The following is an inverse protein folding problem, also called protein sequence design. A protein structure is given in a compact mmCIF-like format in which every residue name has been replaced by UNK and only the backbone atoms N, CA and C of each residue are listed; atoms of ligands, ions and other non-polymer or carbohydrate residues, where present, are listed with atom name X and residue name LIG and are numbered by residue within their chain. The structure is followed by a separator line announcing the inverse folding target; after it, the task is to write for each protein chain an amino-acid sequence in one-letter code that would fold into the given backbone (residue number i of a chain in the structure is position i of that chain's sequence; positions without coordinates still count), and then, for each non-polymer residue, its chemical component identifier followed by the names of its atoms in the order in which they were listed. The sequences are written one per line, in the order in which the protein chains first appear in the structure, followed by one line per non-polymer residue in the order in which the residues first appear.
data_IF_235011594355
#
_entry.id   IF_235011594355
#
_cell.length_a   1.000
_cell.length_b   1.000
_cell.length_c   1.000
_cell.angle_alpha   90.00
_cell.angle_beta   90.00
_cell.angle_gamma   90.00
#
_symmetry.space_group_name_H-M   'P 1'
#
loop_
_entity.id
_entity.type
_entity.pdbx_description
1 polymer ?
#
# COMPACT_ATOMS: atom_id res chain seq x y z
N UNK A 1 10.57 -1.60 -9.45
CA UNK A 1 9.39 -2.05 -9.60
C UNK A 1 9.13 -3.13 -8.83
N UNK A 2 8.24 -3.41 -8.05
CA UNK A 2 7.48 -4.06 -6.72
C UNK A 2 7.56 -5.39 -7.48
N UNK A 3 7.29 -5.70 -8.46
CA UNK A 3 6.50 -7.01 -8.65
C UNK A 3 7.87 -7.94 -9.36
N UNK A 4 8.81 -7.56 -9.82
CA UNK A 4 9.96 -8.15 -10.39
C UNK A 4 10.36 -7.76 -11.35
N UNK A 5 11.55 -7.88 -11.79
CA UNK A 5 11.94 -7.81 -13.41
C UNK A 5 11.09 -8.64 -14.56
N UNK A 6 10.41 -9.91 -14.28
CA UNK A 6 10.07 -10.73 -14.52
C UNK A 6 8.84 -10.57 -14.93
N UNK A 7 8.11 -9.36 -14.21
CA UNK A 7 6.47 -9.33 -14.00
C UNK A 7 6.40 -8.92 -15.76
N UNK A 8 5.18 -8.98 -15.99
CA UNK A 8 4.25 -8.44 -17.57
C UNK A 8 4.44 -6.95 -17.45
N UNK A 9 4.39 -6.51 -18.25
CA UNK A 9 4.14 -5.29 -18.76
C UNK A 9 2.57 -5.02 -18.58
N UNK A 10 2.09 -3.20 -17.94
CA UNK A 10 1.27 -3.08 -17.28
C UNK A 10 0.68 -2.96 -18.53
N UNK A 11 0.90 -2.62 -19.74
CA UNK A 11 -0.03 -1.96 -20.96
C UNK A 11 0.10 -3.34 -21.88
N UNK A 12 0.24 -5.11 -21.14
CA UNK A 12 -0.10 -5.71 -22.15
C UNK A 12 -1.42 -5.76 -22.48
N UNK A 13 -2.32 -6.24 -23.16
CA UNK A 13 -3.77 -6.09 -23.74
C UNK A 13 -4.34 -7.58 -23.02
N UNK A 14 -5.64 -7.57 -22.55
CA UNK A 14 -6.49 -8.04 -22.51
C UNK A 14 -6.91 -9.08 -23.66
N UNK A 15 -7.08 -10.54 -23.27
CA UNK A 15 -7.99 -10.47 -24.45
C UNK A 15 -9.58 -10.48 -24.51
N UNK A 16 -9.88 -10.56 -25.96
CA UNK A 16 -11.65 -9.64 -25.53
C UNK A 16 -12.32 -11.43 -25.00
N UNK A 17 -12.29 -12.43 -24.77
CA UNK A 17 -13.12 -13.43 -24.54
C UNK A 17 -12.61 -14.73 -23.30
N UNK A 18 -11.78 -13.68 -22.96
CA UNK A 18 -10.68 -14.61 -21.23
C UNK A 18 -11.62 -14.40 -20.25
N UNK A 19 -11.69 -15.47 -19.59
CA UNK A 19 -12.09 -15.38 -18.10
C UNK A 19 -10.67 -16.15 -17.65
N UNK A 20 -10.86 -15.22 -16.30
CA UNK A 20 -9.83 -15.29 -15.42
C UNK A 20 -9.71 -15.01 -14.15
N UNK A 21 -9.36 -16.22 -13.13
CA UNK A 21 -10.03 -15.47 -11.73
C UNK A 21 -8.62 -14.48 -11.20
N UNK A 22 -9.17 -13.63 -10.42
CA UNK A 22 -8.60 -13.04 -9.26
C UNK A 22 -7.49 -13.29 -9.26
N UNK A 23 -7.22 -14.82 -8.79
CA UNK A 23 -5.50 -15.54 -8.28
C UNK A 23 -4.21 -15.32 -9.54
N UNK A 24 -5.21 -15.89 -10.78
CA UNK A 24 -4.67 -16.05 -12.12
C UNK A 24 -3.99 -14.28 -12.33
N UNK A 25 -4.84 -13.59 -12.16
CA UNK A 25 -4.92 -11.81 -12.47
C UNK A 25 -3.44 -11.22 -11.64
N UNK A 26 -3.69 -11.35 -10.23
CA UNK A 26 -2.65 -11.57 -9.29
C UNK A 26 -1.14 -11.88 -9.44
N UNK A 27 -1.02 -13.54 -10.06
CA UNK A 27 0.07 -14.50 -9.91
C UNK A 27 0.42 -14.37 -11.18
N UNK A 28 0.00 -14.23 -12.66
CA UNK A 28 0.79 -13.76 -13.96
C UNK A 28 0.73 -12.62 -14.41
N UNK A 29 -0.27 -11.74 -13.80
CA UNK A 29 -0.02 -10.14 -14.02
C UNK A 29 -0.25 -9.20 -13.48
N UNK A 30 0.72 -9.45 -12.65
CA UNK A 30 0.30 -8.33 -11.02
C UNK A 30 0.25 -6.74 -11.27
N UNK A 31 1.03 -6.60 -12.13
CA UNK A 31 0.55 -4.98 -12.93
C UNK A 31 -1.24 -4.85 -13.21
N UNK A 32 -1.38 -5.41 -13.50
CA UNK A 32 -3.10 -5.73 -13.58
C UNK A 32 -3.68 -4.67 -12.42
N UNK A 33 -3.52 -4.43 -11.22
CA UNK A 33 -3.57 -3.54 -10.46
C UNK A 33 -3.45 -1.86 -10.55
N UNK A 34 -2.87 -2.17 -12.10
CA UNK A 34 -2.59 -0.57 -12.51
C UNK A 34 -4.16 -0.71 -13.76
N UNK A 35 -4.79 -1.46 -13.93
CA UNK A 35 -5.70 -1.18 -14.35
C UNK A 35 -7.15 -0.64 -13.79
N UNK A 36 -8.05 0.25 -13.82
CA UNK A 36 -8.94 0.73 -13.14
C UNK A 36 -10.73 -0.32 -13.35
N UNK A 37 -10.67 -1.10 -14.42
CA UNK A 37 -11.46 -1.92 -14.40
C UNK A 37 -11.31 -3.11 -13.48
N UNK A 38 -9.80 -3.83 -13.33
CA UNK A 38 -9.48 -5.01 -12.35
C UNK A 38 -9.71 -4.48 -11.00
N UNK A 39 -9.35 -3.09 -10.87
CA UNK A 39 -9.51 -2.13 -9.60
C UNK A 39 -10.67 -2.70 -8.76
N UNK A 40 -12.19 -1.77 -9.86
CA UNK A 40 -13.48 -1.92 -9.53
C UNK A 40 -13.50 -3.53 -9.39
N UNK A 41 -13.47 -4.43 -10.21
CA UNK A 41 -13.71 -5.94 -9.91
C UNK A 41 -13.52 -6.49 -8.66
N UNK A 42 -12.30 -5.94 -8.37
CA UNK A 42 -11.29 -7.02 -6.72
C UNK A 42 -12.65 -6.02 -5.68
N UNK A 43 -12.30 -4.96 -6.02
CA UNK A 43 -13.47 -4.01 -5.13
C UNK A 43 -14.71 -4.28 -5.08
N UNK A 44 -15.30 -4.21 -6.09
CA UNK A 44 -17.11 -5.03 -5.99
C UNK A 44 -17.13 -6.56 -5.27
N UNK A 45 -16.31 -7.57 -5.60
CA UNK A 45 -16.23 -8.54 -5.03
C UNK A 45 -16.00 -8.95 -3.89
N UNK A 46 -15.24 -7.77 -2.59
CA UNK A 46 -15.27 -7.98 -1.20
C UNK A 46 -13.45 -8.16 -1.40
N UNK A 47 -12.39 -7.68 -2.10
CA UNK A 47 -10.93 -7.55 -1.84
C UNK A 47 -10.81 -7.01 -0.39
N UNK A 48 -9.78 -7.28 0.30
CA UNK A 48 -8.92 -6.55 0.66
C UNK A 48 -7.59 -6.25 0.60
N UNK A 49 -6.84 -5.28 0.72
CA UNK A 49 -5.38 -5.03 0.73
C UNK A 49 -4.16 -6.39 0.95
N UNK A 50 -4.85 -6.58 2.53
CA UNK A 50 -4.31 -8.06 3.05
C UNK A 50 -3.82 -9.58 2.17
N UNK A 51 -5.89 -9.51 1.76
CA UNK A 51 -5.71 -10.39 0.65
C UNK A 51 -4.72 -10.52 -0.77
N UNK A 52 -5.15 -9.29 -1.51
CA UNK A 52 -3.99 -9.16 -2.57
C UNK A 52 -2.53 -9.40 -2.41
N UNK A 53 -2.15 -8.55 -1.06
CA UNK A 53 -0.74 -8.93 -0.91
C UNK A 53 -0.26 -10.42 -0.35
N UNK A 54 -1.26 -10.86 0.19
CA UNK A 54 -0.97 -12.25 0.73
C UNK A 54 -0.80 -13.41 -0.84
N UNK A 55 -2.15 -13.07 -2.11
CA UNK A 55 -1.87 -13.87 -2.80
C UNK A 55 -0.20 -13.40 -3.34
N UNK A 56 -0.46 -12.30 -3.63
CA UNK A 56 1.22 -11.96 -4.75
C UNK A 56 2.09 -12.41 -4.15
N UNK A 57 2.49 -12.54 -2.37
CA UNK A 57 3.34 -12.64 -1.46
C UNK A 57 3.39 -14.21 -1.58
N UNK A 58 2.74 -14.66 -1.37
CA UNK A 58 2.70 -16.17 -1.77
C UNK A 58 3.30 -16.61 -3.15
N UNK A 59 2.60 -16.26 -3.95
CA UNK A 59 2.69 -16.77 -5.68
C UNK A 59 3.89 -16.38 -6.49
N UNK A 60 4.15 -15.01 -6.18
CA UNK A 60 5.45 -14.34 -6.43
C UNK A 60 6.87 -14.31 -5.94
N UNK A 61 8.01 -14.13 -6.89
CA UNK A 61 9.53 -13.96 -5.89
C UNK A 61 9.16 -12.72 -6.61
N UNK A 62 9.26 -11.89 -5.91
CA UNK A 62 10.00 -10.21 -5.88
C UNK A 62 11.06 -9.60 -5.71
N UNK A 63 11.01 -8.86 -6.03
CA UNK A 63 12.52 -7.87 -5.87
C UNK A 63 12.70 -6.97 -4.71
N UNK A 64 11.89 -7.01 -3.98
CA UNK A 64 11.47 -7.01 -2.62
C UNK A 64 11.19 -8.24 -1.64
N UNK A 65 11.46 -8.00 -0.32
CA UNK A 65 11.47 -9.22 0.49
C UNK A 65 9.65 -9.21 0.89
N UNK A 66 9.27 -8.64 0.76
CA UNK A 66 7.46 -8.21 0.50
C UNK A 66 7.17 -7.20 -0.23
N UNK A 67 6.06 -7.59 -0.78
CA UNK A 67 5.33 -6.14 -0.97
C UNK A 67 4.35 -5.92 0.31
N UNK A 68 4.34 -4.17 0.28
CA UNK A 68 3.46 -4.00 1.37
C UNK A 68 1.70 -3.74 1.55
N UNK A 69 0.89 -4.08 2.09
CA UNK A 69 -0.85 -3.78 2.20
C UNK A 69 -0.61 -2.19 1.76
N UNK A 70 0.05 -1.13 2.41
CA UNK A 70 -0.10 0.21 2.16
C UNK A 70 0.64 0.25 0.60
N UNK A 71 1.13 -0.41 0.07
CA UNK A 71 2.06 -0.18 -0.83
C UNK A 71 1.26 -0.31 -2.22
N UNK A 72 0.02 -1.34 -1.89
CA UNK A 72 -0.89 -2.15 -2.18
C UNK A 72 -1.78 -0.94 -2.75
N UNK A 73 -2.24 -0.15 -1.25
CA UNK A 73 -3.65 0.70 -1.35
C UNK A 73 -3.02 1.69 -2.32
N UNK A 74 -1.75 2.49 -2.21
CA UNK A 74 -1.65 3.67 -2.76
C UNK A 74 -0.98 3.05 -4.23
N UNK A 75 -0.90 2.47 -4.61
CA UNK A 75 -1.06 2.00 -6.06
C UNK A 75 -2.16 1.60 -6.97
N UNK A 76 -3.24 1.10 -5.68
CA UNK A 76 -4.87 1.39 -6.53
C UNK A 76 -5.29 2.88 -6.12
N UNK A 77 -5.16 3.67 -5.34
CA UNK A 77 -5.62 4.81 -5.07
C UNK A 77 -5.12 5.58 -6.46
N UNK A 78 -3.77 5.46 -6.55
CA UNK A 78 -3.15 6.23 -7.49
C UNK A 78 -3.72 6.03 -9.02
N UNK A 79 -3.53 4.28 -9.23
CA UNK A 79 -4.84 4.00 -10.39
C UNK A 79 -6.27 4.48 -10.72
N UNK A 80 -6.74 4.60 -9.57
CA UNK A 80 -8.89 5.00 -9.61
C UNK A 80 -8.07 6.83 -9.70
N UNK A 81 -7.24 7.38 -9.06
CA UNK A 81 -7.08 8.89 -9.53
C UNK A 81 -6.50 9.32 -10.75
N UNK A 82 -5.75 8.74 -11.42
CA UNK A 82 -5.43 8.56 -13.03
C UNK A 82 -6.51 8.41 -13.84
N UNK A 83 -7.17 7.47 -13.64
CA UNK A 83 -8.84 7.26 -14.26
C UNK A 83 -9.58 8.46 -14.42
N UNK A 84 -9.25 9.56 -13.59
CA UNK A 84 -10.65 10.27 -13.14
C UNK A 84 -11.17 10.34 -12.40
N UNK A 85 -11.30 9.30 -11.41
CA UNK A 85 -12.14 9.38 -9.72
C UNK A 85 -11.21 9.91 -8.45
N UNK A 86 -11.03 10.97 -8.86
CA UNK A 86 -10.90 12.04 -7.57
C UNK A 86 -11.42 11.82 -6.03
N UNK A 87 -10.44 11.50 -5.32
CA UNK A 87 -10.91 11.43 -4.01
C UNK A 87 -11.32 9.69 -4.13
N UNK A 88 -11.36 8.95 -4.57
CA UNK A 88 -11.48 7.14 -4.47
C UNK A 88 -10.66 7.37 -3.82
N UNK A 89 -11.39 5.92 -2.83
CA UNK A 89 -10.76 4.71 -2.04
C UNK A 89 -11.97 4.02 -2.00
N UNK A 90 -11.05 2.76 -1.36
CA UNK A 90 -11.98 1.61 -1.28
C UNK A 90 -13.11 2.14 -0.41
N UNK A 91 -13.25 2.60 0.62
CA UNK A 91 -14.01 2.49 1.38
C UNK A 91 -15.68 3.26 0.72
N UNK A 92 -14.66 4.39 -0.31
CA UNK A 92 -15.88 5.37 -1.20
C UNK A 92 -16.07 4.57 -2.20
N UNK A 93 -15.76 3.55 -2.70
CA UNK A 93 -15.55 2.96 -3.70
C UNK A 93 -17.24 2.98 -4.58
N UNK A 94 -18.22 2.33 -3.52
CA UNK A 94 -20.15 2.03 -3.78
C UNK A 94 -20.44 3.50 -4.27
N UNK A 95 -19.62 4.31 -4.16
CA UNK A 95 -20.59 5.95 -4.38
C UNK A 95 -19.95 6.44 -6.06
N UNK A 96 -18.83 5.70 -6.77
CA UNK A 96 -18.43 6.59 -8.35
C UNK A 96 -18.67 5.69 -9.45
N UNK A 97 -19.37 4.26 -9.43
CA UNK A 97 -19.67 3.08 -10.27
C UNK A 97 -21.35 3.07 -9.69
N UNK A 98 -22.60 3.71 -10.01
CA UNK A 98 -23.82 3.58 -9.92
C UNK A 98 -24.25 2.82 -11.40
N UNK A 99 -24.05 3.39 -12.32
CA UNK A 99 -24.02 2.84 -13.56
C UNK A 99 -23.80 1.29 -13.93
N UNK A 100 -22.37 1.11 -13.35
CA UNK A 100 -21.80 0.20 -13.58
C UNK A 100 -22.34 -1.10 -11.95
N UNK A 101 -22.98 -1.08 -11.21
CA UNK A 101 -23.22 -1.51 -10.29
C UNK A 101 -24.48 -2.04 -10.65
N UNK A 102 -25.65 -1.07 -11.48
CA UNK A 102 -27.16 -2.04 -12.07
C UNK A 102 -26.59 -3.42 -12.45
N UNK A 103 -25.23 -3.39 -13.56
CA UNK A 103 -24.90 -4.49 -14.36
C UNK A 103 -24.01 -5.29 -14.17
N UNK A 104 -23.76 -5.23 -12.45
CA UNK A 104 -22.41 -5.84 -12.04
C UNK A 104 -22.84 -7.46 -11.71
N UNK A 105 -22.11 -8.44 -12.53
CA UNK A 105 -21.93 -9.72 -12.10
C UNK A 105 -21.37 -10.05 -10.82
N UNK A 106 -21.01 -10.67 -9.70
CA UNK A 106 -20.29 -10.86 -8.95
C UNK A 106 -19.60 -12.50 -9.23
N UNK A 107 -20.56 -13.06 -9.67
CA UNK A 107 -19.59 -14.75 -10.59
C UNK A 107 -18.94 -14.01 -11.02
N UNK A 108 -19.04 -12.92 -12.61
CA UNK A 108 -18.24 -13.25 -13.85
C UNK A 108 -16.51 -13.04 -13.36
N UNK A 109 -16.50 -14.04 -14.14
CA UNK A 109 -14.81 -13.71 -14.07
C UNK A 109 -13.68 -13.69 -15.28
N UNK A 110 -15.04 -13.21 -15.73
CA UNK A 110 -14.50 -12.54 -17.54
C UNK A 110 -13.59 -11.21 -17.21
N UNK A 111 -12.74 -10.76 -18.56
CA UNK A 111 -11.59 -9.64 -18.56
C UNK A 111 -12.15 -9.06 -19.54
N UNK A 112 -12.80 -9.67 -20.60
CA UNK A 112 -13.09 -9.21 -21.67
C UNK A 112 -13.52 -7.82 -21.49
N UNK A 113 -13.04 -6.67 -22.31
CA UNK A 113 -12.99 -5.38 -22.79
C UNK A 113 -12.40 -4.97 -21.40
N UNK A 114 -11.46 -5.40 -20.42
CA UNK A 114 -11.04 -4.42 -19.18
C UNK A 114 -9.57 -3.75 -19.96
N UNK A 115 -9.76 -2.44 -19.34
CA UNK A 115 -8.41 -1.46 -20.53
C UNK A 115 -7.61 -1.68 -19.79
N UNK A 116 -6.15 -1.47 -20.07
CA UNK A 116 -4.76 -1.17 -19.63
C UNK A 116 -4.82 -0.08 -19.86
N UNK A 117 -3.34 0.33 -18.46
CA UNK A 117 -3.27 2.19 -18.21
C UNK A 117 -3.27 2.83 -19.55
N UNK A 118 -2.42 2.05 -20.61
CA UNK A 118 -2.27 3.26 -21.88
C UNK A 118 -3.89 3.62 -22.32
N UNK A 119 -4.77 2.56 -22.35
CA UNK A 119 -6.39 2.89 -23.03
C UNK A 119 -6.90 3.50 -21.69
N UNK A 120 -6.82 3.16 -20.58
CA UNK A 120 -7.85 4.03 -19.39
C UNK A 120 -7.60 5.42 -19.23
N UNK A 121 -6.25 5.82 -19.69
CA UNK A 121 -5.90 7.31 -18.92
C UNK A 121 -4.91 7.86 -20.17
N UNK A 122 -4.51 7.10 -21.63
CA UNK A 122 -3.35 7.51 -22.15
C UNK A 122 -1.56 7.57 -21.31
N UNK A 123 -1.41 6.56 -20.87
CA UNK A 123 -0.13 6.80 -20.01
C UNK A 123 0.81 7.09 -20.61
N UNK A 124 1.34 7.47 -22.15
CA UNK A 124 1.95 7.80 -22.95
C UNK A 124 2.57 6.57 -23.66
N UNK A 125 2.73 5.78 -23.12
CA UNK A 125 3.58 4.47 -23.29
C UNK A 125 3.33 3.10 -24.59
N UNK A 126 1.97 3.09 -25.34
CA UNK A 126 1.23 2.48 -26.06
C UNK A 126 1.38 0.91 -25.32
N UNK A 127 0.38 0.05 -26.37
CA UNK A 127 0.39 -1.28 -26.18
C UNK A 127 2.05 -1.93 -25.98
N UNK A 128 1.94 -2.91 -24.71
CA UNK A 128 3.05 -3.86 -24.57
C UNK A 128 3.05 -4.80 -26.10
N UNK A 129 4.39 -4.79 -26.54
CA UNK A 129 3.98 -6.27 -27.38
C UNK A 129 3.93 -7.92 -27.08
N UNK A 130 3.42 -8.32 -27.51
CA UNK A 130 2.82 -9.65 -26.81
C UNK A 130 4.16 -10.48 -26.40
N UNK A 131 3.66 -11.19 -25.54
CA UNK A 131 5.08 -11.99 -24.75
C UNK A 131 4.34 -13.46 -25.02
N UNK A 132 5.78 -14.35 -24.72
CA UNK A 132 5.36 -15.70 -24.70
C UNK A 132 4.50 -15.89 -23.54
N UNK A 133 4.11 -16.93 -23.95
CA UNK A 133 3.13 -17.57 -22.78
C UNK A 133 3.82 -18.05 -21.66
N UNK A 134 4.75 -19.21 -22.07
CA UNK A 134 5.46 -19.64 -20.65
C UNK A 134 6.30 -19.13 -20.22
N UNK A 135 6.71 -17.56 -20.73
CA UNK A 135 6.92 -16.38 -19.48
C UNK A 135 6.20 -15.63 -18.71
N UNK A 136 5.03 -16.04 -18.88
CA UNK A 136 4.04 -15.52 -17.61
C UNK A 136 4.80 -16.50 -16.20
N UNK A 137 5.31 -17.61 -16.36
CA UNK A 137 6.12 -18.56 -15.63
C UNK A 137 7.44 -17.80 -15.00
N UNK A 138 7.47 -16.97 -15.51
CA UNK A 138 9.22 -16.46 -14.97
C UNK A 138 8.83 -15.53 -13.69
N UNK A 139 9.44 -15.65 -12.20
CA UNK A 139 9.57 -15.06 -11.04
C UNK A 139 8.45 -15.51 -10.56
N UNK A 140 7.13 -16.84 -10.99
CA UNK A 140 6.72 -17.97 -9.40
C UNK A 140 7.64 -18.57 -8.86
N UNK A 141 6.99 -18.60 -7.72
CA UNK A 141 7.16 -19.40 -6.30
C UNK A 141 6.30 -20.72 -6.71
N UNK A 142 4.80 -19.91 -6.85
CA UNK A 142 3.74 -21.30 -7.09
C UNK A 142 2.73 -20.86 -7.93
N UNK A 143 1.79 -21.84 -8.82
CA UNK A 143 0.87 -20.96 -9.73
C UNK A 143 -0.19 -21.61 -9.35
N UNK A 144 -1.38 -21.01 -9.11
CA UNK A 144 -2.87 -21.06 -8.91
C UNK A 144 -3.04 -22.94 -9.26
N UNK A 145 -4.06 -23.19 -8.42
CA UNK A 145 -4.81 -24.14 -8.27
C UNK A 145 -6.10 -24.33 -7.94
N UNK A 146 -6.47 -25.69 -8.28
CA UNK A 146 -7.88 -25.93 -7.90
C UNK A 146 -8.96 -24.27 -8.24
N UNK A 147 -9.95 -24.09 -7.33
CA UNK A 147 -10.52 -23.26 -7.40
C UNK A 147 -10.13 -21.43 -7.91
N UNK A 148 -8.49 -21.77 -7.80
CA UNK A 148 -7.82 -20.24 -7.75
C UNK A 148 -7.30 -20.56 -9.21
N UNK A 149 -7.85 -21.41 -10.28
CA UNK A 149 -6.74 -21.61 -11.42
C UNK A 149 -8.08 -21.86 -12.77
N UNK A 150 -7.74 -21.18 -13.91
CA UNK A 150 -8.96 -21.59 -14.83
C UNK A 150 -8.02 -21.40 -16.07
N UNK A 151 -8.43 -21.26 -17.59
CA UNK A 151 -7.73 -20.64 -18.82
C UNK A 151 -6.47 -20.70 -18.65
N UNK A 152 -6.06 -19.40 -18.08
CA UNK A 152 -4.65 -18.83 -18.00
C UNK A 152 -3.81 -19.86 -17.53
N UNK A 153 -3.99 -20.72 -16.36
CA UNK A 153 -3.00 -21.26 -15.81
C UNK A 153 -2.74 -22.57 -16.60
N UNK A 154 -3.91 -23.24 -17.66
CA UNK A 154 -4.13 -24.66 -18.14
C UNK A 154 -2.89 -23.51 -19.55
N UNK A 155 -3.03 -22.83 -19.86
CA UNK A 155 -2.48 -22.31 -21.02
C UNK A 155 -1.53 -22.08 -20.70
N UNK A 156 -0.91 -21.29 -19.84
CA UNK A 156 0.61 -21.01 -19.35
C UNK A 156 1.33 -22.44 -19.17
N UNK A 157 0.79 -23.45 -18.37
CA UNK A 157 1.33 -24.66 -18.18
C UNK A 157 1.62 -25.58 -19.59
N UNK A 158 0.72 -25.40 -20.06
CA UNK A 158 0.97 -26.07 -21.64
C UNK A 158 1.82 -25.38 -22.55
N UNK A 159 2.39 -24.37 -22.43
CA UNK A 159 3.02 -23.60 -23.16
C UNK A 159 4.49 -23.93 -22.57
N UNK A 160 4.92 -23.89 -21.12
CA UNK A 160 5.60 -24.27 -20.52
C UNK A 160 6.23 -25.82 -21.03
N UNK A 161 5.07 -26.70 -20.86
CA UNK A 161 5.63 -28.32 -21.32
C UNK A 161 5.83 -28.11 -22.86
N UNK A 162 5.26 -27.89 -23.47
CA UNK A 162 5.79 -27.38 -25.26
C UNK A 162 6.28 -26.58 -25.49
N UNK A 163 7.75 -26.07 -24.98
CA UNK A 163 8.44 -25.07 -25.70
C UNK A 163 8.88 -24.79 -26.62
N UNK A 164 8.88 -25.68 -27.93
CA UNK A 164 8.88 -25.60 -29.13
C UNK A 164 8.13 -24.71 -29.79
N UNK A 165 6.19 -24.74 -28.74
CA UNK A 165 5.46 -24.03 -30.20
C UNK A 165 5.40 -22.72 -29.23
N UNK A 166 5.27 -21.64 -30.21
CA UNK A 166 5.89 -20.66 -29.96
C UNK A 166 4.06 -19.61 -29.80
N UNK A 167 3.65 -20.33 -28.76
CA UNK A 167 2.64 -19.51 -28.16
C UNK A 167 2.41 -17.91 -27.46
N UNK A 168 2.37 -17.03 -28.38
CA UNK A 168 2.36 -16.00 -27.27
C UNK A 168 0.40 -14.89 -26.84
N UNK A 169 0.75 -14.31 -25.52
CA UNK A 169 0.23 -13.83 -25.04
C UNK A 169 -0.21 -12.32 -25.30
N UNK A 170 -1.52 -11.61 -25.31
CA UNK A 170 -2.47 -12.03 -25.78
C UNK A 170 -2.99 -12.86 -26.91
N UNK A 171 -2.39 -12.12 -27.98
CA UNK A 171 -2.92 -12.53 -29.53
C UNK A 171 -3.13 -13.97 -29.69
N UNK A 172 -2.86 -15.05 -29.32
CA UNK A 172 -2.95 -16.75 -30.03
C UNK A 172 -3.67 -17.18 -28.31
N UNK A 173 -4.61 -16.37 -28.20
CA UNK A 173 -5.51 -16.56 -26.81
C UNK A 173 -6.55 -17.81 -26.95
N UNK A 174 -7.12 -17.71 -28.26
CA UNK A 174 -8.09 -18.33 -28.68
C UNK A 174 -7.74 -19.58 -29.31
N UNK A 175 -6.67 -19.75 -29.91
CA UNK A 175 -5.96 -20.36 -30.44
C UNK A 175 -5.43 -21.48 -29.82
N UNK A 176 -4.60 -21.05 -28.77
CA UNK A 176 -4.21 -22.07 -27.76
C UNK A 176 -4.94 -22.29 -26.47
N UNK A 177 -6.09 -21.34 -26.54
CA UNK A 177 -7.53 -22.28 -25.57
C UNK A 177 -7.98 -23.46 -26.58
N UNK A 178 -8.51 -23.30 -27.26
CA UNK A 178 -8.68 -24.37 -28.51
C UNK A 178 -7.81 -25.96 -28.24
N UNK A 179 -6.41 -25.27 -28.35
CA UNK A 179 -5.47 -26.22 -28.50
C UNK A 179 -5.56 -27.32 -26.61
N UNK A 180 -5.54 -26.62 -25.94
CA UNK A 180 -5.82 -27.23 -24.70
C UNK A 180 -7.25 -28.02 -24.19
N UNK A 181 -8.48 -27.86 -24.96
CA UNK A 181 -9.41 -28.65 -24.73
C UNK A 181 -10.61 -27.49 -24.76
N UNK A 182 -10.10 -26.08 -25.25
CA UNK A 182 -11.44 -25.26 -24.99
C UNK A 182 -11.57 -24.57 -23.30
N UNK A 183 -12.48 -23.22 -23.31
CA UNK A 183 -12.76 -22.53 -22.14
C UNK A 183 -13.40 -23.35 -21.24
N UNK A 184 -12.77 -24.00 -20.06
CA UNK A 184 -13.03 -24.39 -19.03
C UNK A 184 -14.34 -23.57 -18.48
N UNK A 185 -15.51 -24.25 -17.73
CA UNK A 185 -16.60 -23.97 -17.33
C UNK A 185 -16.25 -23.56 -16.04
N UNK A 186 -16.64 -21.93 -15.50
CA UNK A 186 -16.60 -21.26 -14.49
C UNK A 186 -17.48 -21.51 -13.69
N UNK A 187 -16.76 -22.36 -12.52
CA UNK A 187 -17.37 -22.94 -11.36
C UNK A 187 -17.42 -22.29 -10.23
N UNK A 188 -18.45 -21.40 -9.10
CA UNK A 188 -18.45 -21.04 -8.40
C UNK A 188 -17.44 -20.58 -7.38
N UNK A 189 -16.36 -21.91 -7.46
CA UNK A 189 -15.05 -21.69 -6.59
C UNK A 189 -13.92 -20.83 -7.41
N UNK A 190 -14.37 -20.61 -8.63
CA UNK A 190 -13.84 -19.70 -9.51
C UNK A 190 -13.60 -18.21 -9.12
N UNK A 191 -15.12 -17.76 -8.71
CA UNK A 191 -15.59 -16.29 -8.43
C UNK A 191 -14.13 -16.12 -7.08
N UNK A 192 -14.36 -14.59 -7.48
CA UNK A 192 -13.21 -13.52 -6.50
C UNK A 192 -13.53 -13.76 -5.06
N UNK A 193 -15.13 -13.56 -4.52
CA UNK A 193 -15.38 -13.88 -3.65
C UNK A 193 -14.99 -15.18 -2.56
N UNK A 194 -15.45 -16.20 -3.42
CA UNK A 194 -14.97 -17.51 -2.75
C UNK A 194 -13.30 -17.48 -2.70
N UNK A 195 -12.49 -16.91 -3.67
CA UNK A 195 -11.12 -17.10 -3.90
C UNK A 195 -10.75 -16.20 -2.53
N UNK A 196 -11.02 -14.91 -2.65
CA UNK A 196 -11.10 -13.78 -1.61
C UNK A 196 -10.92 -14.76 0.41
N UNK A 197 -12.07 -15.26 -0.21
CA UNK A 197 -12.37 -16.44 1.72
C UNK A 197 -11.14 -17.59 2.08
N UNK A 198 -11.10 -17.77 0.49
CA UNK A 198 -10.07 -18.64 0.59
C UNK A 198 -8.73 -18.27 0.99
N UNK A 199 -8.21 -17.25 0.93
CA UNK A 199 -6.78 -16.29 0.93
C UNK A 199 -7.03 -15.47 2.37
N UNK A 200 -8.25 -15.36 2.79
CA UNK A 200 -8.08 -14.83 4.14
C UNK A 200 -7.61 -15.73 5.21
N UNK A 201 -8.20 -17.06 4.99
CA UNK A 201 -7.49 -18.01 5.68
C UNK A 201 -6.15 -17.84 5.82
N UNK A 202 -5.27 -17.91 4.92
CA UNK A 202 -4.01 -17.93 4.69
C UNK A 202 -2.98 -17.34 5.64
N UNK A 203 -2.34 -18.41 6.54
CA UNK A 203 -2.01 -17.39 8.25
C UNK A 203 -0.37 -16.50 7.33
N UNK A 204 -0.58 -15.47 7.42
CA UNK A 204 0.66 -14.45 6.48
C UNK A 204 -0.49 -13.63 6.02
N UNK A 205 -1.38 -13.69 6.09
CA UNK A 205 -2.12 -12.54 5.59
C UNK A 205 -2.16 -10.94 7.38
N UNK A 206 -2.46 -11.77 7.89
CA UNK A 206 -2.03 -10.58 9.84
C UNK A 206 -0.82 -10.87 9.76
N UNK A 207 -0.82 -9.02 9.61
CA UNK A 207 0.22 -8.44 10.05
C UNK A 207 0.78 -9.10 12.10
N UNK A 208 1.39 -9.72 12.39
CA UNK A 208 1.90 -10.10 13.51
C UNK A 208 1.67 -9.02 14.27
N UNK A 209 1.04 -8.61 15.10
CA UNK A 209 0.23 -7.54 16.06
C UNK A 209 2.14 -7.36 17.09
N UNK A 210 2.49 -5.97 16.85
CA UNK A 210 3.39 -6.05 17.33
C UNK A 210 3.22 -6.70 19.18
N UNK A 211 4.58 -7.88 19.15
CA UNK A 211 4.24 -8.53 20.65
C UNK A 211 4.35 -7.37 21.94
N UNK A 212 3.49 -7.60 22.39
CA UNK A 212 3.34 -6.15 23.48
C UNK A 212 4.21 -6.19 24.52
N UNK A 213 5.11 -4.67 24.59
CA UNK A 213 6.20 -4.62 25.62
C UNK A 213 6.26 -5.68 26.48
N UNK A 214 7.04 -6.47 26.95
CA UNK A 214 7.17 -6.82 28.42
C UNK A 214 7.07 -5.44 29.21
N UNK A 215 6.13 -5.30 29.86
CA UNK A 215 6.15 -4.01 30.75
C UNK A 215 7.51 -4.56 31.99
N UNK A 216 8.37 -3.90 31.46
CA UNK A 216 9.75 -4.63 32.96
C UNK A 216 9.63 -3.59 34.34
N UNK A 217 9.07 -4.55 35.07
CA UNK A 217 8.46 -4.65 36.77
C UNK A 217 9.65 -3.89 37.37
N UNK A 218 9.58 -2.68 38.26
CA UNK A 218 9.72 -2.17 39.48
C UNK A 218 11.32 -2.38 39.89
N UNK A 219 11.92 -1.63 39.82
CA UNK A 219 12.76 -0.97 41.10
C UNK A 219 12.53 0.59 41.28
N UNK A 220 11.52 0.54 42.37
CA UNK A 220 11.00 0.99 43.14
C UNK A 220 12.26 2.07 43.91
N UNK A 221 12.15 3.27 43.84
CA UNK A 221 12.98 4.42 45.00
C UNK A 221 12.14 5.74 45.27
N UNK A 222 11.67 5.91 46.71
CA UNK A 222 10.67 6.69 47.04
C UNK A 222 11.25 8.61 47.00
N UNK A 223 10.36 9.33 46.05
CA UNK A 223 11.05 10.70 46.01
C UNK A 223 10.25 11.43 46.21
N UNK A 224 10.26 12.86 46.71
CA UNK A 224 9.64 13.59 47.92
C UNK A 224 8.27 14.37 47.21
N UNK A 225 7.50 14.94 48.44
CA UNK A 225 6.40 15.61 48.44
C UNK A 225 6.92 16.78 47.96
N UNK A 226 6.56 17.90 47.04
CA UNK A 226 6.04 19.38 46.46
C UNK A 226 5.61 19.54 45.36
N UNK A 227 4.73 20.83 45.29
CA UNK A 227 4.11 21.64 45.68
C UNK A 227 3.13 22.28 44.75
N UNK A 228 1.81 22.75 44.92
CA UNK A 228 0.71 23.21 43.89
C UNK A 228 1.11 24.44 43.52
N UNK A 229 0.93 24.34 41.97
CA UNK A 229 0.72 25.64 41.62
C UNK A 229 -0.45 26.23 41.21
N UNK A 230 -0.47 27.68 41.16
CA UNK A 230 -1.76 28.58 40.55
C UNK A 230 -2.16 28.06 39.74
N UNK A 231 -3.23 28.03 39.36
CA UNK A 231 -4.29 28.26 37.90
C UNK A 231 -3.92 29.69 37.85
N UNK A 232 -3.89 30.15 36.29
CA UNK A 232 -4.27 31.07 35.21
C UNK A 232 -4.85 30.71 34.20
N UNK A 233 -6.15 31.27 34.03
CA UNK A 233 -7.12 31.44 33.30
C UNK A 233 -6.63 32.04 31.78
N UNK A 234 -7.40 31.43 30.67
CA UNK A 234 -7.30 32.35 28.90
C UNK A 234 -7.45 33.59 28.94
N UNK A 235 -6.78 34.13 28.30
CA UNK A 235 -7.75 34.93 27.44
C UNK A 235 -7.85 34.96 26.09
N UNK A 236 -9.08 35.04 25.42
CA UNK A 236 -9.36 34.87 24.19
C UNK A 236 -9.21 35.88 23.57
N UNK A 237 -8.87 35.36 22.20
CA UNK A 237 -9.28 36.64 20.86
C UNK A 237 -9.75 35.88 19.80
N UNK A 238 -10.22 36.29 19.35
CA UNK A 238 -11.26 36.17 17.62
C UNK A 238 -10.26 35.56 16.61
N UNK A 239 -10.16 35.25 15.32
CA UNK A 239 -10.40 35.94 13.87
C UNK A 239 -11.69 35.14 13.82
N UNK A 240 -12.31 35.84 12.45
CA UNK A 240 -13.28 35.17 11.58
C UNK A 240 -12.35 34.98 10.35
N UNK A 241 -12.92 33.89 9.77
CA UNK A 241 -12.70 33.85 7.87
C UNK A 241 -13.85 33.30 7.55
N UNK A 242 -14.15 34.25 6.35
CA UNK A 242 -15.33 33.81 5.51
C UNK A 242 -15.41 32.24 4.81
N UNK A 243 -16.73 31.54 4.89
CA UNK A 243 -16.78 30.61 4.13
C UNK A 243 -17.78 31.30 2.57
N UNK A 244 -17.24 30.56 1.52
CA UNK A 244 -17.79 30.54 0.45
C UNK A 244 -18.85 29.07 0.38
N UNK A 245 -20.07 29.90 -0.25
CA UNK A 245 -21.01 29.07 -0.51
C UNK A 245 -20.63 28.01 -2.16
N UNK A 246 -21.21 26.60 -1.42
CA UNK A 246 -21.82 25.59 -2.86
C UNK A 246 -23.01 24.93 -2.65
N UNK A 247 -23.99 25.23 -3.25
CA UNK A 247 -25.00 24.77 -3.52
C UNK A 247 -25.46 23.81 -3.18
N UNK A 248 -25.82 23.16 -2.30
CA UNK A 248 -26.62 22.05 -2.08
C UNK A 248 -27.93 21.59 -2.79
N UNK A 249 -27.96 20.65 -3.92
CA UNK A 249 -29.41 19.64 -4.50
C UNK A 249 -30.03 18.89 -3.22
N UNK A 250 -30.82 19.73 -3.22
CA UNK A 250 -32.17 19.26 -2.86
C UNK A 250 -32.50 17.15 -3.12
N UNK A 251 -32.17 16.62 -3.14
CA UNK A 251 -32.94 14.88 -3.49
C UNK A 251 -34.13 14.91 -2.63
N UNK A 252 -35.43 14.38 -3.25
CA UNK A 252 -36.75 14.41 -2.66
C UNK A 252 -37.06 13.12 -1.97
N UNK A 253 -37.48 12.89 -1.26
CA UNK A 253 -38.07 11.52 -0.76
C UNK A 253 -38.83 10.85 -1.65
N UNK A 254 -38.70 9.54 -1.86
CA UNK A 254 -39.16 8.65 -2.45
C UNK A 254 -39.37 7.63 -1.27
N UNK A 255 -40.69 7.32 -0.80
CA UNK A 255 -41.21 6.35 0.09
C UNK A 255 -41.11 4.83 -0.70
N UNK A 256 -40.72 3.78 -0.48
CA UNK A 256 -40.57 2.61 -1.00
C UNK A 256 -40.55 1.36 -0.09
N UNK A 257 -41.52 1.23 0.23
CA UNK A 257 -42.19 0.09 1.33
C UNK A 257 -41.63 -1.67 0.66
N UNK A 258 -40.69 -2.24 1.62
CA UNK A 258 -40.35 -3.29 1.27
C UNK A 258 -40.44 -4.28 2.32
N UNK A 259 -40.77 -5.58 2.08
CA UNK A 259 -41.41 -6.84 3.23
C UNK A 259 -40.46 -6.94 3.98
N UNK A 260 -41.09 -7.34 5.18
CA UNK A 260 -40.38 -8.35 6.69
C UNK A 260 -40.55 -9.38 5.85
N UNK A 261 -39.19 -10.12 5.98
CA UNK A 261 -38.77 -11.41 6.25
C UNK A 261 -38.56 -11.43 7.60
N UNK A 262 -39.02 -12.77 8.79
CA UNK A 262 -38.25 -13.05 9.72
C UNK A 262 -36.97 -13.62 9.72
N UNK A 263 -36.43 -12.82 10.93
CA UNK A 263 -35.12 -13.17 10.98
C UNK A 263 -35.45 -13.55 12.70
N UNK A 264 -34.81 -14.53 13.18
CA UNK A 264 -35.02 -14.86 15.04
C UNK A 264 -33.93 -14.15 14.99
N UNK A 265 -33.55 -13.54 16.43
CA UNK A 265 -32.71 -13.37 17.01
C UNK A 265 -31.65 -14.60 17.95
N UNK A 266 -30.23 -14.61 16.93
CA UNK A 266 -29.30 -15.51 17.97
C UNK A 266 -28.93 -14.24 19.06
N UNK A 267 -29.38 -14.74 20.50
CA UNK A 267 -28.82 -14.16 21.52
C UNK A 267 -27.47 -14.56 21.98
N UNK A 268 -26.33 -14.04 21.57
CA UNK A 268 -25.05 -14.26 21.66
C UNK A 268 -25.07 -13.79 23.01
N UNK A 269 -24.37 -14.14 23.99
CA UNK A 269 -24.25 -13.65 25.35
C UNK A 269 -23.01 -13.29 25.10
N UNK A 270 -22.81 -11.86 25.17
CA UNK A 270 -21.76 -11.11 24.98
C UNK A 270 -21.40 -10.69 26.80
N UNK A 271 -20.73 -11.35 27.47
CA UNK A 271 -20.19 -11.33 28.88
C UNK A 271 -19.50 -9.34 28.55
N UNK A 272 -19.82 -8.55 29.52
CA UNK A 272 -19.23 -7.58 29.60
C UNK A 272 -17.75 -7.75 30.09
N UNK A 273 -17.10 -7.67 29.15
CA UNK A 273 -15.18 -7.82 29.79
C UNK A 273 -15.14 -6.25 29.93
N UNK A 274 -15.06 -5.81 31.77
CA UNK A 274 -14.99 -4.29 31.72
C UNK A 274 -13.36 -4.20 32.32
N UNK A 275 -12.60 -4.15 30.87
CA UNK A 275 -10.98 -3.12 30.88
C UNK A 275 -11.56 -2.38 31.91
N UNK A 276 -10.84 -2.68 33.06
CA UNK A 276 -10.00 -1.30 34.20
C UNK A 276 -9.55 -0.53 33.38
N UNK A 277 -9.98 0.20 33.58
CA UNK A 277 -8.72 1.43 32.74
C UNK A 277 -8.35 2.09 34.28
N UNK A 278 -7.15 1.55 34.39
CA UNK A 278 -6.16 1.76 35.18
C UNK A 278 -5.61 3.05 34.87
N UNK A 279 -6.28 3.95 35.31
CA UNK A 279 -5.85 5.72 35.64
C UNK A 279 -4.55 6.13 35.78
N UNK A 280 -3.27 5.02 36.05
CA UNK A 280 -2.17 5.43 36.11
C UNK A 280 -1.73 7.09 35.35
N UNK A 281 -1.45 8.16 36.08
CA UNK A 281 -0.71 9.10 35.41
C UNK A 281 0.02 8.90 34.28
N UNK A 282 0.01 9.23 33.13
CA UNK A 282 0.72 8.71 32.01
C UNK A 282 1.65 9.60 31.76
N UNK A 283 3.47 9.03 32.30
CA UNK A 283 4.55 10.06 32.79
C UNK A 283 4.64 11.02 31.36
N UNK A 284 4.63 12.32 31.52
CA UNK A 284 5.25 13.02 30.36
C UNK A 284 6.67 12.54 29.73
N UNK A 285 6.85 12.44 28.94
CA UNK A 285 8.00 12.07 27.96
C UNK A 285 8.88 13.19 27.51
N UNK A 286 9.91 12.86 28.30
CA UNK A 286 11.05 14.31 27.92
C UNK A 286 11.95 14.25 26.99
N UNK A 287 11.73 14.83 26.20
CA UNK A 287 12.61 14.56 25.17
C UNK A 287 14.35 14.82 25.38
N UNK A 288 15.24 13.90 25.31
CA UNK A 288 16.35 13.97 24.71
C UNK A 288 17.49 15.02 24.59
N UNK A 289 18.21 15.32 25.24
CA UNK A 289 18.92 16.53 24.74
C UNK A 289 19.72 15.82 23.58
N UNK A 290 19.97 16.81 21.87
CA UNK A 290 20.08 16.36 20.95
C UNK A 290 22.17 16.68 21.18
N UNK A 291 22.83 15.86 21.40
CA UNK A 291 24.21 15.82 21.12
C UNK A 291 24.87 15.76 19.52
N UNK A 292 25.60 16.38 19.48
CA UNK A 292 26.71 16.32 18.24
C UNK A 292 27.06 14.50 18.09
N UNK A 293 26.68 13.98 16.55
CA UNK A 293 26.97 12.71 16.50
C UNK A 293 27.42 12.89 14.99
N UNK A 294 29.19 12.52 15.05
CA UNK A 294 29.79 12.72 13.81
C UNK A 294 29.27 11.11 12.48
N UNK A 295 29.47 11.69 11.63
CA UNK A 295 28.98 10.15 10.29
C UNK A 295 30.52 9.45 10.79
N UNK A 296 30.14 8.16 10.24
CA UNK A 296 31.38 6.82 10.50
C UNK A 296 32.12 7.57 9.50
N UNK A 297 32.45 7.72 8.44
CA UNK A 297 33.28 8.48 7.28
C UNK A 297 33.04 9.45 6.70
N UNK A 298 34.21 10.22 5.92
CA UNK A 298 33.73 10.85 5.34
C UNK A 298 33.52 10.70 3.81
N UNK A 299 32.18 11.25 3.38
CA UNK A 299 31.14 11.25 1.83
C UNK A 299 32.13 12.35 1.16
N UNK A 300 31.74 11.49 -0.17
CA UNK A 300 31.95 11.99 -1.27
C UNK A 300 30.59 12.15 -1.64
N UNK A 301 29.51 13.35 -1.67
CA UNK A 301 28.05 13.62 -2.01
C UNK A 301 28.16 13.24 -3.48
N UNK A 302 26.82 12.85 -4.42
CA UNK A 302 26.69 12.64 -5.15
C UNK A 302 26.23 14.05 -5.83
N UNK A 303 26.78 14.49 -6.80
CA UNK A 303 26.12 15.74 -7.52
C UNK A 303 24.77 15.77 -7.36
N UNK A 304 23.93 17.03 -7.62
CA UNK A 304 22.44 16.75 -7.84
C UNK A 304 22.17 16.19 -9.00
N UNK A 305 22.76 16.62 -10.27
CA UNK A 305 22.84 15.95 -11.74
C UNK A 305 22.69 14.64 -11.36
N UNK A 306 23.33 14.31 -10.82
CA UNK A 306 23.28 12.39 -10.45
C UNK A 306 22.27 12.15 -9.78
N UNK A 307 21.81 12.37 -8.96
CA UNK A 307 20.21 12.33 -7.94
C UNK A 307 19.08 12.64 -9.31
N UNK A 308 18.99 13.93 -9.76
CA UNK A 308 18.46 14.38 -10.78
C UNK A 308 17.97 13.13 -11.86
N UNK A 309 19.29 12.32 -12.13
CA UNK A 309 18.95 11.89 -13.19
C UNK A 309 18.16 10.43 -12.63
N UNK A 310 18.62 9.66 -11.94
CA UNK A 310 18.53 8.19 -11.10
C UNK A 310 16.84 9.11 -10.62
N UNK A 311 16.52 10.02 -10.29
CA UNK A 311 15.12 10.79 -10.02
C UNK A 311 14.48 10.45 -11.04
N UNK A 312 14.25 10.72 -12.25
CA UNK A 312 14.17 10.50 -13.77
C UNK A 312 13.67 9.46 -14.37
N UNK A 313 14.45 8.21 -13.65
CA UNK A 313 14.87 6.43 -13.72
C UNK A 313 13.65 6.15 -12.68
N UNK A 314 13.93 6.52 -11.62
CA UNK A 314 13.12 5.36 -10.55
C UNK A 314 12.31 6.17 -10.06
N UNK A 315 12.19 7.39 -9.73
CA UNK A 315 11.03 8.29 -9.10
C UNK A 315 9.65 7.29 -9.11
N UNK A 316 9.02 7.70 -8.00
CA UNK A 316 7.57 7.60 -8.24
C UNK A 316 7.11 9.23 -9.25
N UNK A 317 6.32 8.86 -9.89
CA UNK A 317 5.49 9.88 -10.82
C UNK A 317 5.19 10.68 -10.16
N UNK A 318 4.38 11.01 -8.91
CA UNK A 318 3.85 11.80 -8.49
C UNK A 318 4.70 13.01 -7.79
N UNK A 319 5.91 13.22 -7.56
CA UNK A 319 6.89 14.09 -6.54
C UNK A 319 7.21 15.01 -7.48
N UNK A 320 7.34 16.47 -7.34
CA UNK A 320 8.09 17.05 -8.34
C UNK A 320 9.26 17.46 -8.31
N UNK A 321 10.29 16.67 -6.51
CA UNK A 321 11.60 16.94 -6.33
C UNK A 321 11.91 15.89 -5.80
N UNK A 322 12.84 15.53 -6.67
CA UNK A 322 14.58 14.34 -6.28
C UNK A 322 14.55 14.28 -4.95
N UNK A 323 14.73 16.19 -4.10
CA UNK A 323 14.69 15.64 -2.83
C UNK A 323 13.69 15.41 -1.67
N UNK A 324 12.50 15.21 -2.13
CA UNK A 324 11.47 15.06 -1.96
C UNK A 324 11.26 13.68 -0.74
N UNK A 325 10.71 13.89 0.50
CA UNK A 325 11.12 12.59 1.33
C UNK A 325 10.59 11.27 0.54
N UNK A 326 9.44 11.36 -0.09
CA UNK A 326 8.83 10.64 -0.28
C UNK A 326 9.17 10.46 -1.64
N UNK A 327 10.33 10.86 -2.85
CA UNK A 327 10.96 10.58 -4.14
C UNK A 327 10.31 9.57 -4.54
N UNK A 328 11.01 8.46 -3.79
CA UNK A 328 11.42 6.70 -4.03
C UNK A 328 10.74 6.48 -3.26
N UNK A 329 10.00 6.46 -2.04
CA UNK A 329 9.01 5.68 -1.59
C UNK A 329 9.54 5.34 -0.05
N UNK A 330 10.94 6.14 0.64
CA UNK A 330 11.49 5.95 1.79
C UNK A 330 12.86 6.35 1.16
N UNK A 331 13.72 5.88 2.30
CA UNK A 331 14.99 6.08 1.82
C UNK A 331 15.81 4.79 0.20
N UNK A 332 16.68 5.59 -0.41
CA UNK A 332 17.15 5.31 -1.15
C UNK A 332 18.03 3.48 -0.93
N UNK A 333 17.71 2.62 -1.79
CA UNK A 333 18.27 0.88 -1.44
C UNK A 333 19.70 0.82 -1.97
N UNK A 334 19.95 1.88 -3.29
CA UNK A 334 20.97 1.69 -4.16
C UNK A 334 21.63 3.43 -4.38
N UNK A 335 23.19 3.37 -4.22
CA UNK A 335 23.78 4.31 -4.88
C UNK A 335 23.31 5.27 -5.99
N UNK A 336 23.29 6.64 -6.35
CA UNK A 336 23.78 7.49 -5.56
C UNK A 336 22.73 8.10 -3.82
N UNK A 337 23.06 7.96 -3.26
CA UNK A 337 22.24 8.24 -1.94
C UNK A 337 22.27 9.64 -1.73
N UNK A 338 21.10 10.04 -1.19
CA UNK A 338 20.99 11.64 -0.92
C UNK A 338 21.67 11.93 0.37
N UNK A 339 22.21 13.54 0.16
CA UNK A 339 22.70 13.79 1.88
C UNK A 339 21.39 14.37 2.89
N UNK A 340 21.10 13.43 3.98
CA UNK A 340 19.82 13.59 4.83
C UNK A 340 19.07 15.10 4.76
N UNK A 341 20.45 16.06 5.07
CA UNK A 341 19.91 17.22 5.27
C UNK A 341 19.98 18.17 4.30
N UNK A 342 20.01 17.63 2.94
CA UNK A 342 19.10 18.53 1.69
C UNK A 342 17.93 17.63 1.22
N UNK A 343 17.61 16.73 2.07
CA UNK A 343 16.03 16.11 1.96
C UNK A 343 15.10 17.30 2.37
N UNK A 344 14.66 17.71 1.90
CA UNK A 344 12.81 18.62 2.39
C UNK A 344 12.32 17.82 3.36
N UNK A 345 11.83 18.46 4.68
CA UNK A 345 11.26 17.74 5.59
C UNK A 345 9.88 16.73 5.37
N UNK A 346 9.83 16.41 5.91
CA UNK A 346 8.84 14.92 5.67
C UNK A 346 7.67 16.00 6.66
N UNK A 347 6.20 15.27 5.96
CA UNK A 347 5.09 15.84 6.53
C UNK A 347 4.84 15.34 8.58
N UNK A 348 4.25 16.50 8.56
CA UNK A 348 3.92 16.46 10.26
C UNK A 348 3.17 14.98 11.01
N UNK A 349 2.64 14.87 10.01
CA UNK A 349 1.81 13.36 10.14
C UNK A 349 2.59 12.24 10.60
N UNK A 350 3.75 11.74 9.82
CA UNK A 350 4.05 11.13 9.49
C UNK A 350 5.27 10.92 10.51
N UNK A 351 5.28 9.92 11.20
CA UNK A 351 6.66 9.89 13.05
C UNK A 351 7.25 8.30 12.27
N UNK A 352 7.39 8.00 10.93
CA UNK A 352 7.95 6.78 10.56
C UNK A 352 9.30 7.02 10.95
N UNK A 353 10.12 5.96 11.01
CA UNK A 353 11.35 6.04 11.49
C UNK A 353 12.29 6.82 10.38
N UNK A 354 11.71 6.44 8.90
CA UNK A 354 12.23 7.59 8.54
C UNK A 354 12.48 9.00 8.59
N UNK A 355 11.06 9.52 8.29
CA UNK A 355 10.83 10.84 8.48
C UNK A 355 11.59 10.93 10.17
N UNK A 356 11.69 10.48 10.85
CA UNK A 356 12.30 10.54 12.11
C UNK A 356 13.74 10.71 12.20
N UNK A 357 14.20 9.90 11.25
CA UNK A 357 15.95 10.04 10.84
C UNK A 357 16.18 11.35 10.09
N UNK A 358 15.44 12.10 9.17
CA UNK A 358 15.41 13.13 8.83
C UNK A 358 15.55 14.03 9.41
N UNK A 359 14.65 14.32 10.06
CA UNK A 359 14.45 15.66 11.46
C UNK A 359 15.76 15.73 12.43
N UNK A 360 16.41 14.14 13.31
CA UNK A 360 17.41 14.29 13.51
C UNK A 360 18.21 14.45 12.85
N UNK A 361 18.69 14.47 11.54
CA UNK A 361 19.81 14.57 10.69
C UNK A 361 19.86 16.23 10.56
N UNK A 362 18.68 16.38 9.91
CA UNK A 362 18.27 18.48 10.01
C UNK A 362 18.90 19.20 11.22
N UNK A 363 18.44 17.88 12.40
CA UNK A 363 18.82 19.27 13.53
C UNK A 363 20.27 19.03 13.69
N UNK A 364 21.24 17.86 14.02
CA UNK A 364 22.33 17.50 13.71
C UNK A 364 23.47 18.85 12.49
N UNK A 365 22.52 19.24 11.74
CA UNK A 365 23.12 19.98 10.84
C UNK A 365 23.07 21.68 11.04
N UNK A 366 21.53 21.75 11.67
CA UNK A 366 21.22 23.14 12.09
C UNK A 366 22.17 23.84 13.45
N UNK A 367 22.09 22.53 14.30
CA UNK A 367 22.90 23.03 15.53
C UNK A 367 24.21 22.74 15.69
N UNK A 368 24.95 22.05 14.77
CA UNK A 368 26.55 21.54 15.44
C UNK A 368 27.34 21.89 13.72
N UNK A 369 26.10 22.07 12.63
CA UNK A 369 27.32 21.90 11.53
C UNK A 369 27.31 20.52 10.80
N UNK A 370 26.62 19.83 11.37
CA UNK A 370 26.96 18.60 10.61
C UNK A 370 26.74 18.11 9.90
N UNK A 371 27.44 17.95 8.70
CA UNK A 371 27.46 17.24 7.44
C UNK A 371 27.70 15.92 7.06
N UNK A 372 27.33 14.93 5.81
CA UNK A 372 28.01 13.50 5.83
C UNK A 372 27.19 12.69 6.05
N UNK A 373 25.96 12.85 6.76
CA UNK A 373 24.70 11.41 6.80
C UNK A 373 23.96 11.60 5.47
N UNK A 374 23.58 9.97 4.99
CA UNK A 374 22.78 9.94 3.77
C UNK A 374 22.32 9.15 3.86
N UNK A 375 21.61 8.02 2.57
CA UNK A 375 20.54 7.37 2.55
C UNK A 375 21.27 5.88 2.83
N UNK A 376 22.35 5.84 3.19
CA UNK A 376 23.11 4.49 3.07
C UNK A 376 22.38 3.76 4.22
N UNK A 377 21.84 2.53 4.38
CA UNK A 377 21.66 1.49 5.03
C UNK A 377 22.31 1.44 6.61
N UNK A 378 23.72 1.73 6.51
CA UNK A 378 24.51 2.27 7.50
C UNK A 378 24.63 3.21 8.50
N UNK A 379 24.21 4.64 7.70
CA UNK A 379 23.68 5.78 8.28
C UNK A 379 22.34 5.48 8.96
N UNK A 380 21.46 4.93 8.50
CA UNK A 380 20.22 4.55 8.71
C UNK A 380 20.36 4.02 10.20
N UNK A 381 20.67 2.90 10.53
CA UNK A 381 20.49 2.32 11.78
C UNK A 381 21.72 2.97 12.39
N UNK A 382 22.88 3.65 12.42
CA UNK A 382 23.08 4.39 13.00
C UNK A 382 22.51 5.70 13.80
N UNK A 383 21.93 6.23 12.85
CA UNK A 383 21.05 7.41 13.17
C UNK A 383 19.89 6.67 14.18
N UNK A 384 18.98 5.76 14.05
CA UNK A 384 18.07 5.03 14.56
C UNK A 384 19.04 4.74 16.21
N UNK A 385 19.58 4.04 15.86
CA UNK A 385 20.00 3.77 17.33
C UNK A 385 20.70 4.63 18.44
N UNK A 386 21.42 5.62 18.09
CA UNK A 386 21.41 7.49 18.39
C UNK A 386 20.00 7.82 19.10
N UNK A 387 19.24 7.72 18.19
CA UNK A 387 17.85 8.66 18.77
C UNK A 387 17.77 7.67 19.83
N UNK A 388 17.53 6.15 19.64
CA UNK A 388 17.47 5.33 21.05
C UNK A 388 17.70 5.28 22.17
N UNK A 389 19.08 5.60 21.62
CA UNK A 389 20.16 5.54 23.14
C UNK A 389 20.25 6.58 23.87
N UNK A 390 19.91 8.02 22.94
CA UNK A 390 19.97 9.43 23.15
C UNK A 390 18.09 9.62 24.16
N UNK A 391 17.30 8.78 24.11
CA UNK A 391 15.88 8.87 23.81
C UNK A 391 15.26 10.50 23.13
N UNK A 392 15.94 10.45 21.72
CA UNK A 392 15.44 11.59 20.78
C UNK A 392 14.18 11.37 20.61
N UNK A 393 13.24 12.03 20.11
CA UNK A 393 12.11 12.05 19.01
C UNK A 393 12.07 13.47 18.69
N UNK A 394 11.49 14.00 17.78
CA UNK A 394 10.98 15.18 16.95
C UNK A 394 10.01 15.76 18.02
N UNK A 395 9.56 17.26 17.65
CA UNK A 395 8.09 17.77 18.33
C UNK A 395 7.10 17.08 17.44
N UNK A 396 7.49 16.61 16.47
CA UNK A 396 5.69 15.77 15.82
C UNK A 396 5.49 14.78 16.48
N UNK A 397 6.04 13.82 16.86
CA UNK A 397 6.50 13.15 17.69
C UNK A 397 5.46 12.67 18.55
N UNK A 398 5.83 13.74 19.80
CA UNK A 398 5.23 14.28 20.62
C UNK A 398 4.01 15.02 20.66
N UNK A 399 3.73 15.98 19.37
CA UNK A 399 2.54 16.27 19.29
C UNK A 399 1.61 15.37 18.87
N UNK A 400 1.77 14.05 18.60
CA UNK A 400 1.22 13.31 17.80
C UNK A 400 0.97 12.48 19.02
N UNK A 401 1.87 12.11 19.81
CA UNK A 401 1.76 10.76 21.20
C UNK A 401 1.04 11.67 22.33
N UNK A 402 0.63 13.14 22.47
CA UNK A 402 -0.17 13.90 23.17
C UNK A 402 -1.42 13.50 22.45
N UNK A 403 -1.67 13.39 21.39
CA UNK A 403 -3.05 13.56 20.55
C UNK A 403 -3.95 12.15 21.14
N UNK A 404 -3.05 11.29 21.01
CA UNK A 404 -3.32 9.77 21.18
C UNK A 404 -3.60 9.12 22.80
N UNK A 405 -3.40 10.16 23.71
CA UNK A 405 -3.47 10.23 25.09
C UNK A 405 -5.17 10.93 25.13
#
# INVERSE_FOLDING_TARGET
DAFGPSAPSRNLAFPPTANMTAVELLTFLPHTLKSPSVIYRLVSNGFSRLIICSIINTQRTLAVPSWHPNSCGQAMIRTMRFAGYEDWTAKSHGLWFDGEKENWDFKSVEVGGFKTPFEAYADGKGFAEPIPFKDLMKGLRKVPEGGDALDLTRMVEYAVLHPREKWRYPTDWERLLEKVGGPAEAEKEHSDGEAFKRWEAVEGAKPKAPKPRVSRENSEAPRPRGRPRKSVEPGAALVAKKKGTLAAVRLGELDGAASKANDEPIEESLLPVERSRDSSPVEEYVRGRPKLVEPPYEIVFPSVDEIVQVFLKESDCSQPDPFNPYAFSGPRKSAPYRPLHCISPPRQDDVSGWAENLRWATEQKDRFGAEGWDERPEHMDLIWKERVDSEWVSDEWLSNYAKEQ
#
